data_IF_484537841552
#
_entry.id   IF_484537841552
#
_cell.length_a   1.000
_cell.length_b   1.000
_cell.length_c   1.000
_cell.angle_alpha   90.00
_cell.angle_beta   90.00
_cell.angle_gamma   90.00
#
_symmetry.space_group_name_H-M   'P 1'
#
loop_
_entity.id
_entity.type
_entity.pdbx_description
1 polymer ?
#
# COMPACT_ATOMS: atom_id res chain seq x y z
N UNK A 1 -25.16 -36.16 -3.28
CA UNK A 1 -24.63 -35.60 -4.36
C UNK A 1 -24.23 -34.15 -3.89
N UNK A 2 -23.14 -33.59 -4.00
CA UNK A 2 -23.02 -32.37 -3.76
C UNK A 2 -23.04 -31.10 -4.64
N UNK A 3 -23.29 -30.22 -4.24
CA UNK A 3 -24.42 -29.38 -4.86
C UNK A 3 -23.33 -28.43 -5.57
N UNK A 4 -23.54 -28.28 -7.35
CA UNK A 4 -23.40 -27.60 -8.20
C UNK A 4 -22.85 -25.90 -7.85
N UNK A 5 -21.63 -25.63 -8.43
CA UNK A 5 -21.55 -24.32 -8.10
C UNK A 5 -20.96 -24.56 -9.66
N UNK A 6 -21.76 -23.78 -10.27
CA UNK A 6 -21.70 -23.39 -11.63
C UNK A 6 -20.87 -22.68 -11.83
N UNK A 7 -19.97 -23.28 -12.93
CA UNK A 7 -19.33 -22.23 -13.66
C UNK A 7 -19.57 -21.02 -14.04
N UNK A 8 -18.96 -20.32 -13.59
CA UNK A 8 -18.78 -18.84 -13.55
C UNK A 8 -18.31 -18.43 -14.15
N UNK A 9 -17.95 -16.77 -14.75
CA UNK A 9 -16.91 -16.26 -15.25
C UNK A 9 -15.75 -15.97 -14.53
N UNK A 10 -15.87 -16.29 -13.19
CA UNK A 10 -14.76 -15.94 -11.73
C UNK A 10 -13.34 -17.53 -12.01
N UNK A 11 -14.30 -18.43 -12.47
CA UNK A 11 -12.89 -19.38 -12.82
C UNK A 11 -11.85 -19.29 -13.53
N UNK A 12 -12.26 -18.70 -15.04
CA UNK A 12 -11.46 -18.32 -16.39
C UNK A 12 -10.77 -16.87 -15.85
N UNK A 13 -11.02 -15.97 -15.29
CA UNK A 13 -10.03 -14.67 -14.61
C UNK A 13 -9.03 -15.79 -13.42
N UNK A 14 -9.21 -16.29 -13.13
CA UNK A 14 -8.11 -17.13 -11.96
C UNK A 14 -7.24 -17.97 -12.40
N UNK A 15 -7.50 -18.62 -14.12
CA UNK A 15 -6.40 -19.48 -14.80
C UNK A 15 -5.75 -18.13 -15.98
N UNK A 16 -5.67 -17.37 -15.79
CA UNK A 16 -5.31 -16.26 -16.69
C UNK A 16 -4.60 -15.28 -16.44
N UNK A 17 -4.25 -15.35 -14.59
CA UNK A 17 -3.30 -14.79 -13.72
C UNK A 17 -1.98 -15.77 -13.21
N UNK A 18 -2.21 -16.95 -13.76
CA UNK A 18 -1.55 -17.95 -13.24
C UNK A 18 -0.41 -18.40 -14.61
N UNK A 19 -1.34 -18.09 -16.09
CA UNK A 19 -0.43 -18.03 -17.00
C UNK A 19 0.70 -17.41 -17.50
N UNK A 20 0.10 -15.91 -16.95
CA UNK A 20 1.23 -14.58 -17.40
C UNK A 20 2.40 -15.03 -16.52
N UNK A 21 2.30 -15.57 -15.28
CA UNK A 21 3.70 -15.64 -14.26
C UNK A 21 4.34 -16.99 -14.71
N UNK A 22 4.16 -17.28 -15.85
CA UNK A 22 5.10 -18.67 -16.34
C UNK A 22 5.67 -18.45 -17.41
N UNK A 23 5.49 -16.93 -18.52
CA UNK A 23 5.79 -16.43 -19.27
C UNK A 23 7.52 -15.69 -19.36
N UNK A 24 8.06 -15.19 -17.70
CA UNK A 24 9.05 -15.19 -17.86
C UNK A 24 9.78 -13.54 -18.83
N UNK A 25 8.52 -12.75 -18.85
CA UNK A 25 8.76 -11.18 -19.49
C UNK A 25 9.05 -10.45 -17.91
N UNK A 26 10.43 -10.32 -18.26
CA UNK A 26 11.39 -9.59 -17.32
C UNK A 26 10.79 -8.09 -17.38
N UNK A 27 9.30 -7.98 -16.46
CA UNK A 27 9.06 -6.65 -15.98
C UNK A 27 9.98 -5.78 -15.80
N UNK A 28 11.12 -5.66 -16.26
CA UNK A 28 12.28 -4.43 -15.53
C UNK A 28 11.02 -3.76 -14.76
N UNK A 29 11.20 -3.56 -13.17
CA UNK A 29 10.80 -2.82 -12.67
C UNK A 29 11.45 -0.85 -13.68
N UNK A 30 10.56 -0.82 -14.08
CA UNK A 30 10.75 0.94 -14.60
C UNK A 30 11.47 1.11 -13.30
N UNK A 31 12.59 1.44 -12.52
CA UNK A 31 13.66 1.49 -11.99
C UNK A 31 12.51 2.90 -10.76
N UNK A 32 11.93 2.35 -9.55
CA UNK A 32 11.00 3.17 -9.28
C UNK A 32 11.88 4.06 -8.27
N UNK A 33 12.01 4.95 -8.09
CA UNK A 33 12.95 5.74 -7.37
C UNK A 33 12.05 4.80 -5.96
N UNK A 34 13.44 4.87 -4.96
CA UNK A 34 13.47 3.70 -3.91
C UNK A 34 11.86 3.85 -2.73
N UNK A 35 10.62 2.79 -2.96
CA UNK A 35 9.78 3.45 -2.30
C UNK A 35 10.15 3.86 -0.72
N UNK A 36 9.92 5.05 -0.59
CA UNK A 36 9.69 5.38 0.53
C UNK A 36 8.74 5.81 1.82
N UNK A 37 8.64 5.60 2.94
CA UNK A 37 7.86 5.57 3.71
C UNK A 37 7.16 6.56 4.44
N UNK A 38 6.02 7.00 3.50
CA UNK A 38 5.36 8.37 3.94
C UNK A 38 4.30 8.19 5.32
N UNK A 39 4.22 9.00 6.32
CA UNK A 39 3.69 9.09 7.47
C UNK A 39 2.66 10.14 7.59
N UNK A 40 1.10 9.51 7.76
CA UNK A 40 -0.03 10.78 7.53
C UNK A 40 -0.47 10.43 8.82
N UNK A 41 -0.90 10.97 9.07
CA UNK A 41 -2.05 11.43 10.38
C UNK A 41 -2.78 12.96 10.51
N UNK A 42 -3.60 13.08 11.39
CA UNK A 42 -4.06 14.10 11.87
C UNK A 42 -3.68 14.42 12.58
N UNK A 43 -3.61 16.28 12.72
CA UNK A 43 -2.99 17.30 13.78
C UNK A 43 -3.94 18.42 14.37
N UNK A 44 -3.16 18.78 15.28
CA UNK A 44 -4.46 19.75 15.94
C UNK A 44 -5.03 21.26 15.15
N UNK A 45 -3.70 21.51 14.05
CA UNK A 45 -4.33 22.11 13.26
C UNK A 45 -5.13 21.60 11.89
N UNK A 46 -4.93 20.06 11.47
CA UNK A 46 -5.31 19.59 11.11
C UNK A 46 -6.19 18.40 11.06
N UNK A 47 -7.59 18.32 11.57
CA UNK A 47 -8.04 17.03 12.01
C UNK A 47 -8.51 16.42 10.74
N UNK A 48 -7.91 16.41 9.66
CA UNK A 48 -8.55 15.32 8.68
C UNK A 48 -6.60 14.75 8.41
N UNK A 49 -6.79 13.20 8.07
CA UNK A 49 -5.36 12.74 7.67
C UNK A 49 -4.99 13.32 7.07
N UNK A 50 -3.96 13.94 6.30
CA UNK A 50 -2.92 14.24 5.82
C UNK A 50 -0.98 14.13 6.12
N UNK A 51 -0.28 14.10 4.87
CA UNK A 51 0.91 13.73 5.36
C UNK A 51 1.23 15.02 5.86
N UNK A 52 2.12 14.14 7.11
CA UNK A 52 3.09 14.46 8.39
C UNK A 52 4.84 15.18 8.07
N UNK A 53 4.75 13.82 6.80
CA UNK A 53 6.40 13.61 6.38
C UNK A 53 7.06 11.83 6.60
N UNK A 54 8.56 11.90 5.68
CA UNK A 54 8.84 10.74 5.47
C UNK A 54 9.20 10.10 7.13
N UNK A 55 9.00 8.85 6.89
CA UNK A 55 9.57 8.26 7.95
C UNK A 55 11.18 8.39 8.42
N UNK A 56 11.92 8.87 7.83
CA UNK A 56 13.31 8.72 7.90
C UNK A 56 13.75 10.00 8.45
N UNK A 57 12.65 10.87 8.40
CA UNK A 57 12.73 12.13 8.60
C UNK A 57 11.50 12.69 10.28
N UNK A 58 10.61 12.18 10.11
CA UNK A 58 10.03 12.13 11.25
C UNK A 58 9.70 10.63 11.47
N UNK A 59 9.47 10.64 13.06
CA UNK A 59 9.48 9.53 13.90
C UNK A 59 7.87 9.72 14.21
N UNK A 60 6.91 8.31 13.62
CA UNK A 60 5.98 8.18 13.89
C UNK A 60 5.18 7.96 15.09
N UNK A 61 5.59 6.75 16.05
CA UNK A 61 5.72 7.19 17.25
C UNK A 61 5.71 8.06 18.30
N UNK A 62 7.12 9.14 18.32
CA UNK A 62 7.38 9.82 18.46
C UNK A 62 6.47 11.29 18.70
N UNK A 63 5.78 11.40 17.25
CA UNK A 63 4.32 11.92 17.11
C UNK A 63 3.16 11.66 17.83
N UNK A 64 2.87 10.35 17.77
CA UNK A 64 1.98 9.69 18.70
C UNK A 64 2.30 9.89 20.13
N UNK A 65 3.31 9.78 20.97
CA UNK A 65 3.79 9.81 22.32
C UNK A 65 3.32 11.65 22.86
N UNK A 66 4.00 12.42 22.14
CA UNK A 66 4.24 13.90 22.18
C UNK A 66 3.06 14.21 22.22
N UNK A 67 1.54 13.55 21.10
CA UNK A 67 0.36 13.87 21.26
C UNK A 67 0.22 15.14 20.01
N UNK A 68 1.25 15.45 19.50
CA UNK A 68 1.46 16.34 18.20
C UNK A 68 0.44 15.75 16.90
N UNK A 69 0.52 14.50 16.92
CA UNK A 69 -0.49 13.83 15.63
C UNK A 69 -1.00 12.58 16.21
N UNK A 70 -2.32 12.21 15.66
CA UNK A 70 -3.13 11.05 16.17
C UNK A 70 -3.27 10.15 14.58
N UNK A 71 -3.88 9.22 15.07
CA UNK A 71 -4.50 8.46 13.68
C UNK A 71 -3.62 8.34 12.46
N UNK A 72 -2.05 8.01 12.92
CA UNK A 72 -0.73 7.39 12.33
C UNK A 72 -1.17 6.50 11.58
N UNK A 73 -0.36 6.61 10.46
CA UNK A 73 -0.50 5.05 9.21
C UNK A 73 0.87 5.65 8.54
N UNK A 74 1.86 4.27 8.30
CA UNK A 74 2.52 4.74 7.42
C UNK A 74 2.38 3.79 5.75
N UNK A 75 2.43 4.40 4.85
CA UNK A 75 2.60 4.15 3.96
C UNK A 75 3.94 3.72 2.85
N UNK A 76 4.00 2.90 1.74
CA UNK A 76 4.84 3.02 0.85
C UNK A 76 4.39 3.82 -0.01
N UNK A 77 5.33 4.54 -0.50
CA UNK A 77 5.20 5.87 -1.88
C UNK A 77 6.35 5.70 -2.70
N UNK A 78 6.24 5.81 -3.86
CA UNK A 78 7.58 5.92 -4.49
C UNK A 78 7.87 7.41 -4.11
N UNK A 79 9.34 7.24 -4.05
CA UNK A 79 9.95 8.59 -3.54
C UNK A 79 10.29 9.92 -4.68
N UNK A 80 9.71 10.77 -4.95
CA UNK A 80 9.49 12.02 -5.92
C UNK A 80 11.20 12.12 -5.98
#
# INVERSE_FOLDING_TARGET
MPRGYEEGPVAEAAEARRDALERGESVEPEAHAPDRRAVYGSTEDNGEKHFLGWADEVDPDALFESGEAWGISVLRRPGD
#
